data_IF_506050869198
#
_entry.id   IF_506050869198
#
_cell.length_a   1.000
_cell.length_b   1.000
_cell.length_c   1.000
_cell.angle_alpha   90.00
_cell.angle_beta   90.00
_cell.angle_gamma   90.00
#
_symmetry.space_group_name_H-M   'P 1'
#
loop_
_entity.id
_entity.type
_entity.pdbx_description
1 polymer ?
#
# COMPACT_ATOMS: atom_id res chain seq x y z
N UNK A 1 -15.42 -10.86 31.60
CA UNK A 1 -15.23 -11.15 30.49
C UNK A 1 -15.32 -9.97 29.96
N UNK A 2 -14.24 -9.15 29.30
CA UNK A 2 -15.08 -7.85 28.92
C UNK A 2 -15.08 -8.29 27.07
N UNK A 3 -15.98 -6.62 26.94
CA UNK A 3 -16.87 -6.16 25.40
C UNK A 3 -15.32 -6.37 24.24
N UNK A 4 -14.01 -6.45 24.74
CA UNK A 4 -13.15 -6.12 23.62
C UNK A 4 -12.86 -7.84 23.24
N UNK A 5 -12.79 -8.92 24.37
CA UNK A 5 -13.00 -10.38 23.77
C UNK A 5 -14.04 -10.63 23.24
N UNK A 6 -15.36 -10.07 22.99
CA UNK A 6 -16.11 -10.64 22.30
C UNK A 6 -15.74 -10.06 20.60
N UNK A 7 -15.15 -8.80 20.57
CA UNK A 7 -15.04 -8.25 19.59
C UNK A 7 -14.37 -8.40 18.45
N UNK A 8 -12.84 -8.78 19.36
CA UNK A 8 -11.64 -10.31 18.99
C UNK A 8 -11.75 -11.41 18.50
N UNK A 9 -13.18 -12.15 18.72
CA UNK A 9 -13.33 -12.94 18.25
C UNK A 9 -14.32 -13.32 17.17
N UNK A 10 -15.44 -11.62 17.36
CA UNK A 10 -15.77 -11.31 15.82
C UNK A 10 -14.97 -11.41 14.59
N UNK A 11 -13.78 -10.66 14.83
CA UNK A 11 -13.39 -9.80 13.64
C UNK A 11 -12.23 -11.07 13.17
N UNK A 12 -11.98 -11.84 13.68
CA UNK A 12 -11.41 -13.00 13.52
C UNK A 12 -11.93 -14.00 12.61
N UNK A 13 -13.31 -14.16 12.21
CA UNK A 13 -14.04 -14.91 11.96
C UNK A 13 -14.40 -14.85 10.11
N UNK A 14 -14.12 -13.49 9.83
CA UNK A 14 -15.10 -12.92 8.52
C UNK A 14 -13.90 -12.02 7.63
N UNK A 15 -12.77 -11.61 7.98
CA UNK A 15 -12.06 -10.41 7.06
C UNK A 15 -11.08 -11.36 6.56
N UNK A 16 -11.06 -11.04 5.24
CA UNK A 16 -9.51 -11.40 4.55
C UNK A 16 -8.41 -10.53 4.98
N UNK A 17 -6.59 -11.27 5.01
CA UNK A 17 -5.72 -10.68 5.01
C UNK A 17 -5.65 -9.41 5.06
N UNK A 18 -6.27 -8.88 3.56
CA UNK A 18 -6.06 -7.37 3.40
C UNK A 18 -6.91 -6.25 3.81
N UNK A 19 -7.69 -6.93 4.82
CA UNK A 19 -8.90 -5.51 5.31
C UNK A 19 -8.57 -5.75 6.95
N UNK A 20 -7.61 -6.56 7.07
CA UNK A 20 -7.18 -6.17 8.48
C UNK A 20 -5.84 -5.52 8.41
N UNK A 21 -5.17 -5.17 7.34
CA UNK A 21 -3.93 -3.98 7.75
C UNK A 21 -4.91 -3.12 6.80
N UNK A 22 -5.88 -2.22 6.13
CA UNK A 22 -6.04 -1.49 6.35
C UNK A 22 -6.86 -0.42 7.30
N UNK A 23 -7.45 -1.75 8.19
CA UNK A 23 -8.36 -1.39 9.48
C UNK A 23 -7.27 -0.89 10.54
N UNK A 24 -6.12 -1.56 10.64
CA UNK A 24 -4.88 -1.28 11.30
C UNK A 24 -4.44 -0.38 10.89
N UNK A 25 -4.16 0.73 9.80
CA UNK A 25 -2.95 1.41 9.28
C UNK A 25 -4.07 2.36 9.39
N UNK A 26 -5.51 2.40 9.36
CA UNK A 26 -6.68 3.84 9.92
C UNK A 26 -6.56 3.61 11.26
N UNK A 27 -6.27 2.60 12.14
CA UNK A 27 -6.38 2.57 13.70
C UNK A 27 -5.21 3.14 13.90
N UNK A 28 -3.82 2.81 13.76
CA UNK A 28 -2.63 3.20 13.85
C UNK A 28 -2.29 4.91 13.57
N UNK A 29 -2.79 5.09 12.63
CA UNK A 29 -2.77 6.82 12.06
C UNK A 29 -3.53 7.46 13.36
N UNK A 30 -4.89 7.10 13.61
CA UNK A 30 -5.89 7.60 14.97
C UNK A 30 -5.13 7.54 16.52
N UNK A 31 -4.09 6.07 16.65
CA UNK A 31 -3.68 6.03 17.77
C UNK A 31 -2.17 6.47 18.04
N UNK A 32 -1.66 7.32 16.97
CA UNK A 32 -0.54 8.18 16.86
C UNK A 32 -1.03 9.65 16.85
N UNK A 33 -2.47 10.33 16.88
CA UNK A 33 -2.73 11.53 17.14
C UNK A 33 -3.06 11.70 18.55
N UNK A 34 -3.21 10.52 19.45
CA UNK A 34 -3.51 10.47 20.50
C UNK A 34 -2.14 10.42 21.88
N UNK A 35 -0.79 10.01 21.26
CA UNK A 35 0.15 9.45 22.02
C UNK A 35 1.33 10.47 22.22
N UNK A 36 1.07 11.76 21.92
CA UNK A 36 2.27 12.62 21.59
C UNK A 36 2.08 13.99 22.72
N UNK A 37 2.92 14.17 23.69
CA UNK A 37 2.63 15.45 24.61
C UNK A 37 2.41 16.48 24.17
N UNK A 38 1.43 17.19 24.74
CA UNK A 38 1.00 18.19 24.25
C UNK A 38 0.44 19.29 22.82
N UNK A 39 -0.02 18.39 21.76
CA UNK A 39 0.03 18.38 20.32
C UNK A 39 -1.47 18.62 19.52
N UNK A 40 -2.36 19.01 20.61
CA UNK A 40 -3.35 18.63 21.15
C UNK A 40 -4.15 19.84 20.60
N UNK A 41 -3.50 21.30 19.79
CA UNK A 41 -4.62 22.28 19.69
C UNK A 41 -3.65 22.14 17.52
N UNK A 42 -4.68 21.74 16.66
CA UNK A 42 -4.31 22.46 15.24
C UNK A 42 -4.67 24.00 15.59
N UNK A 43 -3.33 24.56 14.68
CA UNK A 43 -3.47 25.67 14.69
C UNK A 43 -4.42 26.59 13.89
N UNK A 44 -4.83 27.49 13.60
CA UNK A 44 -5.95 28.21 13.51
C UNK A 44 -5.79 28.34 11.39
N UNK A 45 -4.54 28.21 11.10
CA UNK A 45 -4.38 27.43 9.42
C UNK A 45 -4.63 26.20 9.54
N UNK A 46 -3.79 25.25 9.96
CA UNK A 46 -4.28 23.60 9.76
C UNK A 46 -5.76 23.51 10.25
N UNK A 47 -6.65 24.20 10.88
CA UNK A 47 -7.65 23.80 11.26
C UNK A 47 -8.58 24.16 9.72
N UNK A 48 -8.00 25.20 9.75
CA UNK A 48 -8.61 25.64 7.67
C UNK A 48 -8.25 24.63 6.85
N UNK A 49 -6.82 24.12 6.81
CA UNK A 49 -6.79 23.39 6.18
C UNK A 49 -7.51 21.69 5.97
N UNK A 50 -7.40 20.96 7.50
CA UNK A 50 -8.06 19.76 8.01
C UNK A 50 -9.69 19.88 7.21
N UNK A 51 -10.34 21.20 7.65
CA UNK A 51 -11.53 21.36 7.56
C UNK A 51 -11.78 21.08 5.83
N UNK A 52 -11.29 21.79 4.88
CA UNK A 52 -11.08 21.52 3.79
C UNK A 52 -11.10 20.31 2.92
N UNK A 53 -9.73 19.86 3.49
CA UNK A 53 -8.99 18.02 3.25
C UNK A 53 -10.48 17.41 3.77
N UNK A 54 -11.24 17.43 4.89
CA UNK A 54 -12.09 16.82 5.30
C UNK A 54 -13.06 16.81 4.28
N UNK A 55 -13.27 17.93 3.71
CA UNK A 55 -14.44 18.61 2.78
C UNK A 55 -14.40 17.49 0.99
N UNK A 56 -12.94 17.57 1.08
CA UNK A 56 -12.77 16.85 -0.05
C UNK A 56 -12.95 15.14 -0.25
N UNK A 57 -12.16 14.67 1.21
CA UNK A 57 -12.33 13.28 1.05
C UNK A 57 -14.04 12.96 1.27
N UNK A 58 -15.03 13.81 1.84
CA UNK A 58 -15.83 13.65 1.70
C UNK A 58 -17.10 13.47 0.07
N UNK A 59 -16.50 14.36 -0.65
CA UNK A 59 -17.00 14.35 -1.79
C UNK A 59 -16.56 13.32 -2.44
N UNK A 60 -14.95 12.66 -2.46
CA UNK A 60 -14.33 11.56 -2.52
C UNK A 60 -15.26 10.42 -2.60
N UNK A 61 -15.68 9.97 -1.12
CA UNK A 61 -16.47 9.02 -0.82
C UNK A 61 -17.79 8.65 -1.61
N UNK A 62 -18.64 9.96 -1.77
CA UNK A 62 -19.94 9.73 -2.36
C UNK A 62 -19.64 9.62 -3.60
N UNK A 63 -18.85 10.29 -4.35
CA UNK A 63 -18.14 9.81 -5.45
C UNK A 63 -18.13 8.36 -6.30
N UNK A 64 -17.69 7.59 -5.02
CA UNK A 64 -16.54 6.44 -5.57
C UNK A 64 -17.66 5.33 -4.66
N UNK A 65 -18.00 5.80 -3.60
CA UNK A 65 -18.82 4.48 -2.65
C UNK A 65 -18.11 4.01 -2.22
N UNK A 66 -18.52 3.00 -1.01
CA UNK A 66 -17.52 1.92 -0.48
C UNK A 66 -17.64 0.41 -0.73
N UNK A 67 -16.68 -0.13 -0.49
CA UNK A 67 -16.05 -1.88 -1.54
C UNK A 67 -16.01 -1.42 -2.84
N UNK A 68 -14.86 -0.78 -3.34
CA UNK A 68 -14.35 -1.16 -4.80
C UNK A 68 -12.85 -1.35 -4.70
N UNK A 69 -12.74 -2.34 -5.86
CA UNK A 69 -11.57 -3.21 -5.98
C UNK A 69 -10.37 -2.13 -6.37
N UNK A 70 -9.21 -2.40 -5.69
CA UNK A 70 -8.31 -1.57 -6.03
C UNK A 70 -8.23 -1.27 -7.70
N UNK A 71 -7.87 -2.27 -8.50
CA UNK A 71 -7.28 -2.58 -9.80
C UNK A 71 -8.43 -1.13 -10.64
N UNK A 72 -9.49 -1.77 -10.37
CA UNK A 72 -10.74 -0.60 -10.73
C UNK A 72 -10.46 0.41 -10.62
N UNK A 73 -9.93 0.54 -9.83
CA UNK A 73 -10.42 2.54 -8.91
C UNK A 73 -8.97 3.19 -9.07
N UNK A 74 -7.56 2.64 -9.50
CA UNK A 74 -6.14 3.26 -9.77
C UNK A 74 -6.59 4.55 -10.38
N UNK A 75 -6.57 4.05 -11.83
CA UNK A 75 -6.70 4.97 -12.74
C UNK A 75 -7.51 6.79 -12.08
N UNK A 76 -8.75 6.36 -11.21
CA UNK A 76 -9.79 6.99 -10.91
C UNK A 76 -8.94 7.71 -10.34
N UNK A 77 -8.19 7.26 -8.52
CA UNK A 77 -7.53 7.67 -7.55
C UNK A 77 -6.38 8.70 -7.93
N UNK A 78 -5.83 8.42 -9.14
CA UNK A 78 -4.21 8.95 -9.71
C UNK A 78 -4.54 10.37 -10.19
N UNK A 79 -6.09 10.38 -10.77
CA UNK A 79 -6.61 11.94 -11.46
C UNK A 79 -7.39 12.71 -9.99
N UNK A 80 -7.98 11.75 -8.22
CA UNK A 80 -8.06 12.51 -7.61
C UNK A 80 -7.26 13.80 -6.80
N UNK A 81 -8.31 15.20 -6.97
CA UNK A 81 -7.46 16.06 -5.92
C UNK A 81 -7.32 15.94 -4.46
N UNK A 82 -7.39 14.98 -3.79
CA UNK A 82 -7.39 13.79 -2.76
C UNK A 82 -6.48 13.68 -2.72
N UNK A 83 -5.95 12.82 -3.37
CA UNK A 83 -5.02 11.94 -3.72
C UNK A 83 -3.80 12.73 -4.11
N UNK A 84 -3.64 13.91 -4.96
CA UNK A 84 -3.00 14.48 -5.24
C UNK A 84 -2.30 15.60 -4.00
N UNK A 85 -3.23 16.19 -3.38
CA UNK A 85 -2.93 16.47 -1.72
C UNK A 85 -2.20 15.45 -0.62
N UNK A 86 -2.65 14.20 -0.34
CA UNK A 86 -2.00 12.62 -0.27
C UNK A 86 -0.57 12.85 -0.53
N UNK A 87 -0.47 13.33 -1.56
CA UNK A 87 1.11 12.49 -2.18
C UNK A 87 2.21 13.88 -2.05
N UNK A 88 1.56 14.49 -2.06
CA UNK A 88 2.30 16.04 -1.85
C UNK A 88 2.68 16.11 0.09
N UNK A 89 1.90 15.30 1.06
CA UNK A 89 1.99 15.27 2.45
C UNK A 89 3.26 14.71 3.04
N UNK A 90 4.30 14.78 3.71
CA UNK A 90 4.99 14.27 4.48
C UNK A 90 4.75 13.00 5.38
N UNK A 91 4.83 11.96 4.96
CA UNK A 91 4.16 10.78 5.60
C UNK A 91 4.85 9.91 6.79
N UNK A 92 6.28 10.75 7.16
CA UNK A 92 6.89 9.71 8.00
C UNK A 92 7.56 8.47 7.28
N UNK A 93 7.55 7.59 8.21
CA UNK A 93 7.76 6.58 7.63
C UNK A 93 7.31 4.94 7.21
N UNK A 94 7.83 4.37 6.07
CA UNK A 94 6.91 2.95 5.82
C UNK A 94 7.35 1.85 6.56
N UNK A 95 6.75 1.82 8.15
CA UNK A 95 7.24 0.45 8.91
C UNK A 95 6.60 -1.15 8.32
N UNK A 96 5.96 -1.17 7.41
CA UNK A 96 5.74 -2.23 6.64
C UNK A 96 5.66 -2.27 5.09
N UNK A 97 6.52 -2.88 5.11
CA UNK A 97 6.77 -3.29 3.40
C UNK A 97 8.16 -4.52 3.71
N UNK A 98 7.60 -5.34 2.44
CA UNK A 98 8.42 -6.39 2.35
C UNK A 98 9.16 -5.86 0.65
N UNK A 99 10.79 -5.74 1.05
CA UNK A 99 11.06 -5.58 -0.08
C UNK A 99 11.64 -5.41 -1.38
N UNK A 100 10.92 -6.96 -1.85
CA UNK A 100 10.47 -7.02 -3.93
C UNK A 100 9.28 -6.33 -3.49
N UNK A 101 8.08 -5.89 -3.07
CA UNK A 101 7.15 -5.37 -3.20
C UNK A 101 6.89 -3.95 -3.38
N UNK A 102 7.85 -3.07 -2.60
CA UNK A 102 7.98 -1.62 -2.64
C UNK A 102 9.29 -1.90 -3.94
N UNK A 103 9.27 -2.47 -5.18
CA UNK A 103 9.57 -2.09 -6.75
C UNK A 103 8.85 -1.36 -7.23
N UNK A 104 9.07 -1.39 -8.10
CA UNK A 104 8.21 -0.46 -9.25
C UNK A 104 8.24 -1.99 -10.54
N UNK A 105 7.11 -2.46 -10.79
CA UNK A 105 7.14 -3.55 -12.14
C UNK A 105 7.97 -3.04 -13.05
N UNK A 106 8.52 -1.79 -13.48
CA UNK A 106 8.82 -1.45 -14.84
C UNK A 106 10.73 -1.51 -14.53
N UNK A 107 10.85 -1.16 -13.00
CA UNK A 107 12.45 -1.60 -12.83
C UNK A 107 12.34 -2.95 -12.90
N UNK A 108 11.58 -3.79 -12.19
CA UNK A 108 12.16 -5.55 -12.34
C UNK A 108 12.08 -5.40 -13.82
N UNK A 109 11.17 -5.09 -14.55
CA UNK A 109 11.17 -5.33 -16.09
C UNK A 109 12.24 -4.66 -16.90
N UNK A 110 13.16 -4.18 -16.65
CA UNK A 110 14.39 -2.72 -17.18
C UNK A 110 15.39 -4.41 -16.79
N UNK A 111 15.20 -4.88 -15.32
CA UNK A 111 16.33 -5.62 -14.74
C UNK A 111 16.30 -7.87 -15.85
N UNK A 112 15.17 -7.54 -16.73
CA UNK A 112 15.19 -8.83 -17.68
C UNK A 112 16.35 -8.44 -18.93
N UNK A 113 16.67 -7.46 -18.83
CA UNK A 113 17.67 -6.74 -20.13
C UNK A 113 18.84 -6.83 -19.87
N UNK A 114 19.27 -7.35 -18.41
CA UNK A 114 20.79 -7.24 -18.10
C UNK A 114 21.56 -8.03 -18.64
N UNK A 115 22.47 -8.27 -19.67
CA UNK A 115 23.05 -9.09 -20.60
C UNK A 115 23.89 -10.45 -19.61
N UNK A 116 23.99 -10.32 -18.06
CA UNK A 116 24.22 -11.32 -16.99
C UNK A 116 23.14 -11.90 -16.52
N UNK A 117 21.84 -12.20 -16.76
CA UNK A 117 20.50 -12.47 -16.63
C UNK A 117 20.27 -13.92 -17.78
N UNK A 118 20.13 -15.32 -16.82
CA UNK A 118 20.45 -15.82 -17.59
C UNK A 118 18.48 -16.25 -17.03
N UNK A 119 17.76 -17.25 -17.51
CA UNK A 119 15.84 -17.84 -17.81
C UNK A 119 16.06 -19.25 -17.85
N UNK A 120 15.54 -20.04 -16.75
CA UNK A 120 14.86 -21.12 -16.78
C UNK A 120 13.78 -21.27 -17.07
N UNK A 121 13.04 -22.40 -17.96
CA UNK A 121 11.74 -22.27 -17.73
C UNK A 121 11.32 -23.86 -17.08
N UNK A 122 10.22 -23.64 -16.27
CA UNK A 122 10.31 -24.69 -15.75
C UNK A 122 8.68 -25.64 -15.18
N UNK A 123 8.27 -26.71 -15.40
CA UNK A 123 6.62 -26.71 -15.15
C UNK A 123 6.27 -26.07 -14.45
N UNK A 124 6.83 -25.45 -13.30
CA UNK A 124 6.02 -24.50 -12.07
C UNK A 124 6.11 -22.99 -12.58
N UNK A 125 6.98 -22.09 -13.26
CA UNK A 125 7.37 -20.89 -14.14
C UNK A 125 8.66 -20.85 -14.79
N UNK A 126 8.66 -19.36 -14.18
CA UNK A 126 10.08 -19.16 -14.47
C UNK A 126 11.09 -18.60 -13.49
N UNK A 127 12.45 -19.19 -13.54
CA UNK A 127 13.44 -18.64 -13.01
C UNK A 127 14.46 -18.10 -13.61
N UNK A 128 14.85 -17.13 -12.69
CA UNK A 128 16.08 -16.06 -13.41
C UNK A 128 17.13 -16.26 -12.63
N UNK A 129 18.11 -16.15 -12.83
CA UNK A 129 19.70 -15.80 -12.15
C UNK A 129 20.63 -15.31 -13.04
N UNK A 130 21.62 -15.08 -12.31
CA UNK A 130 22.99 -14.06 -12.91
C UNK A 130 23.94 -14.96 -12.94
N UNK A 131 23.53 -16.36 -12.27
CA UNK A 131 25.02 -17.43 -12.48
C UNK A 131 23.77 -18.55 -13.44
N UNK A 132 25.00 -18.38 -14.89
CA UNK A 132 24.22 -19.02 -15.68
C UNK A 132 25.62 -20.47 -15.47
N UNK A 133 24.95 -21.24 -14.63
CA UNK A 133 25.92 -22.76 -14.34
C UNK A 133 25.54 -23.00 -15.38
N UNK A 134 26.68 -23.98 -15.96
CA UNK A 134 26.58 -25.03 -17.25
C UNK A 134 25.82 -26.11 -16.85
N UNK A 135 24.96 -25.68 -16.17
CA UNK A 135 23.82 -27.14 -16.55
C UNK A 135 22.79 -26.24 -17.86
N UNK A 136 22.45 -27.76 -18.07
CA UNK A 136 21.33 -27.71 -19.43
C UNK A 136 20.04 -27.03 -19.04
N UNK A 137 19.59 -26.01 -19.91
CA UNK A 137 18.51 -25.43 -19.54
C UNK A 137 17.95 -23.89 -19.14
N UNK A 138 19.18 -23.53 -19.05
CA UNK A 138 19.53 -21.81 -19.11
C UNK A 138 19.65 -21.25 -19.95
N UNK A 139 19.07 -20.44 -20.19
CA UNK A 139 19.03 -19.20 -22.02
C UNK A 139 19.45 -18.04 -21.69
N UNK A 140 20.24 -16.99 -22.38
CA UNK A 140 20.40 -15.64 -22.03
C UNK A 140 19.30 -14.63 -22.28
N UNK A 141 18.90 -13.86 -22.20
CA UNK A 141 18.39 -13.25 -22.46
C UNK A 141 18.71 -12.36 -23.75
N UNK A 142 17.83 -12.07 -24.38
CA UNK A 142 18.24 -10.89 -25.63
C UNK A 142 18.84 -9.59 -25.25
#
# INVERSE_FOLDING_TARGET
>A
MTRINRFRKMVKSSMTQLEYTALWFTCLVMAKIQAAPNINALTPEESTISSAFVQLRLREVERVGYNIEFYKYKQKIENSRLFRLIKQMPKGASLDGHLFGLISQDFLYSLTFSPDLCVRIRSNGLRFSYECLNSSGWMHLP
#
